data_IF_063191228438
#
_entry.id   IF_063191228438
#
_cell.length_a   1.000
_cell.length_b   1.000
_cell.length_c   1.000
_cell.angle_alpha   90.00
_cell.angle_beta   90.00
_cell.angle_gamma   90.00
#
_symmetry.space_group_name_H-M   'P 1'
#
loop_
_entity.id
_entity.type
_entity.pdbx_description
1 polymer ?
#
# COMPACT_ATOMS: atom_id res chain seq x y z
N UNK A 1 1.35 -23.42 11.17
CA UNK A 1 2.43 -23.86 10.70
C UNK A 1 3.37 -24.45 11.41
N UNK A 2 4.30 -25.52 11.25
CA UNK A 2 5.41 -25.89 12.34
C UNK A 2 6.47 -26.42 11.38
N UNK A 3 7.56 -26.20 11.97
CA UNK A 3 8.96 -26.55 11.14
C UNK A 3 9.33 -27.52 11.73
N UNK A 4 9.29 -28.52 11.25
CA UNK A 4 10.10 -30.37 11.93
C UNK A 4 11.45 -30.49 11.77
N UNK A 5 11.69 -29.75 11.35
CA UNK A 5 13.21 -29.56 11.44
C UNK A 5 14.10 -30.19 9.76
N UNK A 6 12.87 -30.03 8.83
CA UNK A 6 13.40 -30.42 7.50
C UNK A 6 12.33 -29.60 6.59
N UNK A 7 11.17 -29.82 7.07
CA UNK A 7 9.91 -29.60 6.23
C UNK A 7 9.01 -28.50 7.57
N UNK A 8 8.00 -27.40 6.37
CA UNK A 8 6.73 -27.10 7.12
C UNK A 8 5.47 -28.02 7.03
N UNK A 9 5.16 -27.91 7.69
CA UNK A 9 3.70 -28.64 8.58
C UNK A 9 2.83 -27.90 8.45
N UNK A 10 1.72 -27.69 7.51
CA UNK A 10 0.45 -26.52 7.36
C UNK A 10 -0.91 -27.00 7.29
N UNK A 11 -1.28 -27.16 8.76
CA UNK A 11 -2.83 -27.56 8.98
C UNK A 11 -3.40 -26.78 8.42
N UNK A 12 -4.61 -27.15 8.04
CA UNK A 12 -5.89 -26.72 7.36
C UNK A 12 -7.14 -27.47 7.44
N UNK A 13 -8.23 -26.38 7.79
CA UNK A 13 -9.07 -26.57 8.37
C UNK A 13 -10.27 -26.62 7.21
N UNK A 14 -10.94 -27.95 7.48
CA UNK A 14 -12.14 -27.97 6.23
C UNK A 14 -13.09 -26.73 6.83
N UNK A 15 -13.52 -25.63 5.83
CA UNK A 15 -14.51 -25.24 5.81
C UNK A 15 -16.33 -26.04 5.27
N UNK A 16 -17.06 -25.59 5.93
CA UNK A 16 -18.49 -26.51 5.50
C UNK A 16 -19.49 -25.51 6.00
N UNK A 17 -20.21 -25.09 5.18
CA UNK A 17 -21.84 -24.57 5.21
C UNK A 17 -22.58 -24.56 6.30
N UNK A 18 -23.01 -23.95 6.94
CA UNK A 18 -23.68 -23.88 8.12
C UNK A 18 -24.74 -22.85 8.24
N UNK A 19 -26.34 -22.89 7.73
CA UNK A 19 -26.84 -21.79 7.85
C UNK A 19 -26.48 -20.55 7.04
N UNK A 20 -26.03 -20.87 5.65
CA UNK A 20 -25.44 -20.00 4.43
C UNK A 20 -23.97 -19.38 5.25
N UNK A 21 -23.52 -19.72 6.33
CA UNK A 21 -22.27 -19.26 6.22
C UNK A 21 -21.15 -20.36 6.21
N UNK A 22 -20.18 -20.01 5.72
CA UNK A 22 -18.72 -21.34 6.20
C UNK A 22 -18.09 -20.92 7.47
N UNK A 23 -18.27 -22.48 7.87
CA UNK A 23 -17.68 -22.35 9.55
C UNK A 23 -16.76 -23.71 9.23
N UNK A 24 -16.01 -23.44 10.07
CA UNK A 24 -14.59 -24.40 10.31
C UNK A 24 -15.31 -25.94 10.62
N UNK A 25 -14.94 -26.80 10.08
CA UNK A 25 -15.52 -28.27 10.90
C UNK A 25 -14.61 -28.58 11.69
N UNK A 26 -14.43 -30.11 11.92
CA UNK A 26 -13.55 -30.71 12.86
C UNK A 26 -12.58 -31.80 12.05
N UNK A 27 -12.87 -31.33 10.46
CA UNK A 27 -11.58 -32.10 9.76
C UNK A 27 -10.31 -31.15 9.04
N UNK A 28 -9.19 -31.65 9.60
CA UNK A 28 -8.05 -30.97 9.41
C UNK A 28 -7.25 -32.11 8.39
N UNK A 29 -6.62 -31.41 7.45
CA UNK A 29 -5.57 -31.77 6.57
C UNK A 29 -3.93 -31.18 7.01
N UNK A 30 -2.91 -32.49 7.09
CA UNK A 30 -1.11 -31.37 7.20
C UNK A 30 -1.21 -31.57 5.58
N UNK A 31 -0.14 -30.26 5.15
CA UNK A 31 0.22 -30.80 3.99
C UNK A 31 1.76 -30.63 4.60
N UNK A 32 3.01 -31.02 3.86
CA UNK A 32 4.10 -31.00 4.18
C UNK A 32 4.85 -30.51 2.92
N UNK A 33 5.38 -29.32 3.01
CA UNK A 33 6.29 -28.66 2.03
C UNK A 33 7.51 -28.65 2.63
N UNK A 34 8.35 -28.45 1.36
CA UNK A 34 9.76 -27.98 1.66
C UNK A 34 9.55 -26.49 1.87
N UNK A 35 9.30 -25.72 0.97
CA UNK A 35 8.55 -24.31 1.42
C UNK A 35 7.66 -24.21 1.00
N UNK A 36 7.09 -22.83 2.06
CA UNK A 36 5.85 -22.08 2.03
C UNK A 36 5.87 -20.89 1.57
N UNK A 37 5.17 -20.23 0.59
CA UNK A 37 5.20 -18.79 0.38
C UNK A 37 3.72 -18.45 1.09
N UNK A 38 3.67 -17.30 1.58
CA UNK A 38 2.58 -16.63 2.25
C UNK A 38 1.91 -15.55 1.13
N UNK A 39 0.80 -15.58 0.81
CA UNK A 39 0.07 -14.59 -0.09
C UNK A 39 -1.12 -14.58 0.26
N UNK A 40 -1.46 -13.65 1.66
CA UNK A 40 -2.86 -13.79 2.14
C UNK A 40 -3.17 -12.38 2.13
N UNK A 41 -2.79 -11.37 1.71
CA UNK A 41 -2.96 -10.18 1.11
C UNK A 41 -3.95 -9.59 2.55
N UNK A 42 -5.04 -8.99 2.49
CA UNK A 42 -6.16 -8.25 3.86
C UNK A 42 -5.67 -9.25 5.32
N UNK A 43 -5.20 -10.29 5.14
CA UNK A 43 -4.97 -11.64 6.15
C UNK A 43 -3.74 -11.15 6.83
N UNK A 44 -2.66 -10.83 6.10
CA UNK A 44 -0.97 -10.61 6.74
C UNK A 44 -1.05 -10.50 7.99
N UNK A 45 -1.48 -9.73 8.69
CA UNK A 45 -1.37 -10.01 9.93
C UNK A 45 -1.68 -11.38 11.19
N UNK A 46 -2.51 -12.10 10.38
CA UNK A 46 -3.14 -13.46 11.17
C UNK A 46 -1.92 -14.11 10.54
N UNK A 47 -1.63 -14.14 9.48
CA UNK A 47 -0.11 -14.94 8.95
C UNK A 47 0.52 -14.71 9.67
N UNK A 48 1.23 -13.30 9.60
CA UNK A 48 2.60 -12.95 11.03
C UNK A 48 2.19 -13.66 12.02
N UNK A 49 1.08 -13.52 12.99
CA UNK A 49 0.85 -13.90 13.88
C UNK A 49 0.83 -15.52 14.34
N UNK A 50 0.40 -16.08 13.15
CA UNK A 50 0.64 -18.09 13.13
C UNK A 50 2.23 -18.04 13.12
N UNK A 51 3.15 -17.04 12.22
CA UNK A 51 4.52 -17.66 11.70
C UNK A 51 5.19 -16.73 13.22
N UNK A 52 4.81 -16.25 14.03
CA UNK A 52 5.73 -15.55 15.51
C UNK A 52 6.62 -14.34 14.55
N UNK A 53 6.14 -13.29 13.39
CA UNK A 53 7.18 -12.52 13.03
C UNK A 53 5.99 -11.19 12.96
N UNK A 54 6.84 -10.15 12.38
CA UNK A 54 5.97 -8.96 12.42
C UNK A 54 6.08 -9.37 10.64
N UNK A 55 4.87 -8.45 10.66
CA UNK A 55 4.87 -7.91 9.16
C UNK A 55 4.21 -6.77 8.80
N UNK A 56 4.25 -5.72 8.15
CA UNK A 56 3.82 -3.68 8.28
C UNK A 56 2.81 -3.95 7.47
N UNK A 57 2.37 -4.93 6.79
CA UNK A 57 0.79 -5.33 5.84
C UNK A 57 0.02 -4.92 6.63
N UNK A 58 -0.77 -3.62 6.70
CA UNK A 58 -1.60 -3.54 6.84
C UNK A 58 -3.10 -2.67 6.16
N UNK A 59 -4.03 -3.54 6.17
CA UNK A 59 -5.12 -2.75 4.82
C UNK A 59 -5.59 -1.28 5.22
N UNK A 60 -5.76 -0.69 4.41
CA UNK A 60 -6.33 1.12 4.42
C UNK A 60 -7.86 0.95 3.89
N UNK A 61 -8.81 1.60 4.04
CA UNK A 61 -9.85 1.54 3.34
C UNK A 61 -9.92 2.36 1.88
N UNK A 62 -10.32 1.75 0.68
CA UNK A 62 -10.07 2.46 -0.42
C UNK A 62 -11.66 2.77 -1.08
N UNK A 63 -12.09 3.69 -1.78
CA UNK A 63 -13.36 3.92 -2.09
C UNK A 63 -12.95 3.38 -3.76
N UNK A 64 -14.11 3.43 -4.12
CA UNK A 64 -14.17 3.90 -5.56
C UNK A 64 -15.72 3.47 -5.68
N UNK A 65 -16.55 4.71 -6.63
CA UNK A 65 -17.55 4.49 -7.18
C UNK A 65 -17.83 4.42 -8.98
N UNK A 66 -18.82 3.83 -8.63
CA UNK A 66 -19.57 3.63 -10.05
C UNK A 66 -20.76 4.45 -10.63
N UNK A 67 -20.93 4.87 -11.67
CA UNK A 67 -21.61 5.49 -12.21
C UNK A 67 -22.44 5.09 -12.87
N UNK A 68 -23.50 5.54 -12.88
CA UNK A 68 -24.74 5.63 -14.13
C UNK A 68 -24.54 5.25 -15.58
N UNK A 69 -24.91 4.94 -16.24
CA UNK A 69 -24.87 5.12 -17.20
C UNK A 69 -24.77 6.68 -18.56
N UNK A 70 -23.59 7.15 -19.10
CA UNK A 70 -23.44 8.36 -19.56
C UNK A 70 -24.18 7.94 -20.81
N UNK A 71 -24.56 8.74 -21.48
CA UNK A 71 -25.55 8.36 -22.51
C UNK A 71 -24.56 8.58 -24.01
N UNK A 72 -23.57 10.13 -23.45
CA UNK A 72 -22.79 9.66 -24.26
C UNK A 72 -21.37 8.94 -24.77
N UNK A 73 -21.36 8.50 -23.63
CA UNK A 73 -20.35 7.37 -23.50
C UNK A 73 -20.77 6.30 -24.21
N UNK A 74 -21.90 5.74 -24.42
CA UNK A 74 -23.07 4.57 -24.74
C UNK A 74 -22.86 4.77 -26.23
N UNK A 75 -23.31 5.88 -26.75
CA UNK A 75 -23.43 6.31 -28.58
C UNK A 75 -21.82 6.45 -28.70
N UNK A 76 -20.84 7.10 -28.21
CA UNK A 76 -19.06 7.23 -28.40
C UNK A 76 -19.06 5.31 -29.11
N UNK A 77 -19.15 4.27 -27.99
CA UNK A 77 -19.24 2.97 -28.07
C UNK A 77 -19.59 2.21 -29.64
N UNK A 78 -21.05 2.89 -29.39
CA UNK A 78 -22.23 2.18 -30.61
C UNK A 78 -21.50 1.98 -31.97
N UNK A 79 -21.26 3.42 -31.87
CA UNK A 79 -20.45 4.30 -33.22
C UNK A 79 -18.97 3.95 -33.63
N UNK A 80 -18.83 2.43 -32.73
CA UNK A 80 -17.97 1.68 -32.92
C UNK A 80 -16.11 2.26 -32.37
N UNK A 81 -16.28 3.50 -32.19
CA UNK A 81 -15.34 4.06 -31.29
C UNK A 81 -14.22 2.75 -29.97
N UNK A 82 -13.20 3.25 -29.73
CA UNK A 82 -12.40 2.48 -29.20
C UNK A 82 -12.82 2.94 -27.84
N UNK A 83 -13.05 2.21 -26.16
CA UNK A 83 -12.82 2.65 -24.63
C UNK A 83 -11.59 3.45 -24.58
N UNK A 84 -12.07 4.84 -24.04
CA UNK A 84 -11.17 5.74 -23.72
C UNK A 84 -10.03 5.31 -22.72
N UNK A 85 -9.11 5.77 -22.73
CA UNK A 85 -7.65 5.50 -21.66
C UNK A 85 -8.25 6.08 -20.82
N UNK A 86 -7.44 5.59 -19.36
CA UNK A 86 -8.09 5.73 -17.99
C UNK A 86 -7.35 6.80 -17.78
N UNK A 87 -7.79 7.27 -17.24
CA UNK A 87 -7.34 9.31 -16.49
C UNK A 87 -7.25 8.60 -15.35
N UNK A 88 -5.75 9.52 -15.21
CA UNK A 88 -5.29 9.72 -13.83
C UNK A 88 -4.90 10.97 -13.40
N UNK A 89 -5.91 11.17 -12.64
CA UNK A 89 -5.65 13.27 -11.99
C UNK A 89 -4.73 13.50 -10.66
N UNK A 90 -3.37 13.34 -10.98
CA UNK A 90 -2.34 13.49 -9.95
C UNK A 90 -2.65 14.59 -9.12
N UNK A 91 -3.41 15.99 -9.73
CA UNK A 91 -3.46 16.72 -8.30
C UNK A 91 -4.54 16.69 -7.24
N UNK A 92 -5.77 15.72 -8.04
CA UNK A 92 -6.93 15.87 -6.78
C UNK A 92 -6.63 13.69 -6.50
N UNK A 93 -5.73 13.54 -6.87
CA UNK A 93 -5.73 12.13 -5.96
C UNK A 93 -6.48 11.14 -6.44
N UNK A 94 -6.81 10.83 -7.90
CA UNK A 94 -7.92 10.37 -8.56
C UNK A 94 -7.50 9.54 -9.88
N UNK A 95 -8.56 8.94 -9.85
CA UNK A 95 -8.30 7.95 -11.46
C UNK A 95 -10.37 7.80 -12.21
N UNK A 96 -10.17 7.90 -13.18
CA UNK A 96 -11.00 7.66 -13.80
C UNK A 96 -11.21 6.50 -14.76
N UNK A 97 -11.95 5.60 -15.53
CA UNK A 97 -12.08 4.67 -16.92
C UNK A 97 -13.81 4.31 -16.95
N UNK A 98 -14.02 4.07 -18.03
CA UNK A 98 -15.16 3.80 -18.96
C UNK A 98 -15.50 2.12 -17.93
N UNK A 99 -17.12 2.07 -17.20
CA UNK A 99 -17.05 0.46 -17.33
C UNK A 99 -18.37 0.15 -17.31
N UNK A 100 -19.22 -0.88 -18.93
CA UNK A 100 -20.34 -0.91 -19.12
C UNK A 100 -21.07 0.54 -19.17
N UNK A 101 -20.31 1.55 -20.17
CA UNK A 101 -21.07 2.41 -20.44
C UNK A 101 -21.54 3.68 -19.82
N UNK A 102 -20.68 3.46 -18.38
CA UNK A 102 -20.12 4.86 -17.18
C UNK A 102 -19.29 4.73 -16.86
N UNK A 103 -18.79 5.31 -16.13
CA UNK A 103 -17.63 5.69 -15.53
C UNK A 103 -17.34 4.97 -14.19
N UNK A 104 -16.21 4.06 -13.78
CA UNK A 104 -15.78 4.27 -11.97
C UNK A 104 -14.34 5.52 -11.93
N UNK A 105 -15.00 6.02 -11.00
CA UNK A 105 -13.79 7.31 -9.88
C UNK A 105 -13.36 6.12 -9.04
N UNK A 106 -12.45 6.27 -8.77
CA UNK A 106 -11.30 5.79 -7.79
C UNK A 106 -10.40 6.84 -7.23
N UNK A 107 -10.81 6.73 -5.82
CA UNK A 107 -9.96 8.36 -4.94
C UNK A 107 -9.28 7.82 -4.18
N UNK A 108 -7.79 8.59 -3.65
CA UNK A 108 -6.76 8.30 -2.98
C UNK A 108 -7.26 9.41 -2.09
N UNK A 109 -7.62 9.19 -1.07
CA UNK A 109 -8.42 10.47 -0.45
C UNK A 109 -7.01 10.78 0.72
N UNK A 110 -7.33 11.76 1.60
CA UNK A 110 -6.52 11.85 3.10
C UNK A 110 -7.47 11.61 3.88
N UNK A 111 -6.72 11.19 4.89
CA UNK A 111 -7.36 10.61 6.26
C UNK A 111 -8.28 9.06 5.98
N UNK A 112 -7.76 8.40 5.10
CA UNK A 112 -8.41 7.15 4.92
C UNK A 112 -8.02 5.88 6.29
N UNK A 113 -8.46 5.48 6.82
CA UNK A 113 -7.65 4.69 8.06
C UNK A 113 -7.49 3.12 7.92
N UNK A 114 -6.75 3.24 8.20
CA UNK A 114 -6.25 1.78 8.55
C UNK A 114 -7.03 1.14 9.07
N UNK A 115 -7.02 -0.42 8.71
CA UNK A 115 -8.04 -1.20 9.33
C UNK A 115 -7.71 -2.30 9.95
N UNK A 116 -8.13 -3.04 10.80
CA UNK A 116 -7.39 -4.51 10.84
C UNK A 116 -6.10 -4.65 11.39
N UNK A 117 -5.76 -3.96 12.12
CA UNK A 117 -3.99 -3.59 12.37
C UNK A 117 -3.93 -4.97 13.26
N UNK A 118 -4.77 -5.72 13.77
CA UNK A 118 -4.27 -7.00 14.99
C UNK A 118 -4.91 -8.10 13.55
N UNK A 119 -5.52 -7.89 12.73
CA UNK A 119 -5.77 -8.64 12.13
C UNK A 119 -7.76 -9.31 11.43
N UNK A 120 -7.61 -9.19 10.28
CA UNK A 120 -9.02 -9.53 9.79
C UNK A 120 -10.05 -10.59 10.84
N UNK A 121 -11.07 -9.81 11.46
CA UNK A 121 -11.65 -10.50 12.26
C UNK A 121 -12.77 -11.82 11.31
N UNK A 122 -13.00 -12.71 11.96
CA UNK A 122 -13.29 -14.01 10.95
C UNK A 122 -14.88 -13.86 10.45
N UNK A 123 -15.62 -12.70 11.09
CA UNK A 123 -17.33 -12.50 11.04
C UNK A 123 -17.04 -11.04 9.78
N UNK A 124 -15.91 -10.73 9.05
CA UNK A 124 -15.07 -9.78 7.98
C UNK A 124 -14.86 -10.69 6.90
N UNK A 125 -15.61 -10.89 5.78
CA UNK A 125 -15.73 -12.04 4.91
C UNK A 125 -15.40 -11.29 3.52
N UNK A 126 -16.53 -11.46 2.49
CA UNK A 126 -16.50 -10.31 1.40
C UNK A 126 -17.10 -9.06 1.21
N UNK A 127 -17.00 -8.74 2.91
CA UNK A 127 -17.92 -7.33 3.25
C UNK A 127 -16.94 -6.28 2.50
N UNK A 128 -17.89 -4.72 2.78
CA UNK A 128 -17.56 -3.85 2.62
C UNK A 128 -17.71 -2.92 3.77
N UNK A 129 -16.68 -1.48 3.40
CA UNK A 129 -17.01 -0.70 4.66
C UNK A 129 -18.24 0.49 4.15
N UNK A 130 -19.05 1.12 5.19
CA UNK A 130 -19.76 2.01 4.44
C UNK A 130 -19.30 2.81 3.91
N UNK A 131 -20.14 3.56 2.75
CA UNK A 131 -19.68 5.02 1.55
C UNK A 131 -19.27 6.18 2.88
N UNK A 132 -18.03 6.72 2.79
CA UNK A 132 -18.32 7.99 3.36
C UNK A 132 -18.39 8.95 2.49
N UNK A 133 -19.18 9.84 2.03
CA UNK A 133 -19.34 10.74 0.90
C UNK A 133 -18.13 12.06 1.73
N UNK A 134 -18.91 12.32 2.84
CA UNK A 134 -17.63 13.52 3.14
C UNK A 134 -16.26 13.35 2.57
N UNK A 135 -15.81 12.62 3.14
CA UNK A 135 -14.25 12.02 2.94
C UNK A 135 -13.73 12.47 1.60
N UNK A 136 -14.61 12.13 0.56
CA UNK A 136 -14.23 11.92 -0.82
C UNK A 136 -15.09 12.36 -1.22
N UNK A 137 -15.21 13.95 -0.81
CA UNK A 137 -15.98 14.81 -1.62
C UNK A 137 -15.17 15.86 -2.82
N UNK A 138 -14.39 16.24 -2.02
CA UNK A 138 -13.34 17.07 -2.84
C UNK A 138 -13.21 16.44 -4.30
N UNK A 139 -12.70 15.31 -3.70
CA UNK A 139 -11.78 14.63 -5.00
C UNK A 139 -13.14 14.03 -6.16
N UNK A 140 -14.23 13.85 -5.56
CA UNK A 140 -15.34 13.38 -6.91
C UNK A 140 -15.43 14.69 -7.12
N UNK A 141 -15.74 15.94 -6.82
CA UNK A 141 -15.99 16.99 -7.47
C UNK A 141 -14.81 17.44 -8.12
N UNK A 142 -13.90 17.72 -8.27
CA UNK A 142 -12.13 17.97 -9.18
C UNK A 142 -12.61 17.15 -10.28
N UNK A 143 -13.00 15.39 -10.19
CA UNK A 143 -12.83 14.64 -11.05
C UNK A 143 -14.41 14.91 -12.09
N UNK A 144 -15.20 15.30 -11.45
CA UNK A 144 -16.56 15.70 -12.09
C UNK A 144 -16.20 17.06 -13.25
N UNK A 145 -14.83 17.76 -12.71
CA UNK A 145 -15.10 19.31 -13.67
C UNK A 145 -14.03 18.66 -15.00
N UNK A 146 -12.99 17.56 -14.46
CA UNK A 146 -12.30 16.73 -15.37
C UNK A 146 -12.91 16.56 -16.34
N UNK A 147 -14.16 15.37 -16.18
CA UNK A 147 -14.78 14.55 -16.83
C UNK A 147 -16.18 14.77 -16.27
N UNK A 148 -16.71 16.23 -17.07
CA UNK A 148 -18.62 16.12 -16.76
C UNK A 148 -19.19 15.89 -16.92
N UNK A 149 -19.17 14.86 -17.67
CA UNK A 149 -20.15 13.57 -17.78
C UNK A 149 -20.40 12.65 -16.72
N UNK A 150 -19.61 12.65 -16.21
CA UNK A 150 -19.99 12.26 -14.59
C UNK A 150 -20.70 12.92 -13.39
N UNK A 151 -20.33 14.55 -13.76
CA UNK A 151 -21.26 15.14 -13.08
C UNK A 151 -22.66 15.25 -13.36
N UNK A 152 -23.47 14.75 -14.75
CA UNK A 152 -24.51 14.52 -14.99
C UNK A 152 -25.34 13.19 -14.92
N UNK A 153 -24.36 11.85 -14.19
CA UNK A 153 -24.49 10.39 -14.27
C UNK A 153 -25.00 10.27 -12.71
N UNK A 154 -25.85 9.44 -12.53
CA UNK A 154 -26.04 9.03 -11.16
C UNK A 154 -25.36 8.23 -10.43
N UNK A 155 -25.20 8.05 -8.94
CA UNK A 155 -24.57 7.03 -8.29
C UNK A 155 -24.88 5.62 -8.48
N UNK A 156 -24.12 4.87 -9.51
CA UNK A 156 -24.88 3.60 -9.49
C UNK A 156 -24.62 2.51 -8.04
N UNK A 157 -23.55 2.44 -7.92
CA UNK A 157 -22.97 1.36 -6.78
C UNK A 157 -21.65 2.13 -6.36
N UNK A 158 -21.11 1.91 -5.34
CA UNK A 158 -20.22 2.22 -4.48
C UNK A 158 -19.42 0.90 -3.24
N UNK A 159 -18.07 0.97 -3.92
CA UNK A 159 -17.24 0.17 -2.95
C UNK A 159 -16.10 0.37 -1.69
N UNK A 160 -16.30 0.88 -0.87
CA UNK A 160 -15.48 0.55 0.22
C UNK A 160 -14.74 -0.21 1.06
N UNK A 161 -13.27 -0.68 0.73
CA UNK A 161 -13.05 -2.02 0.88
C UNK A 161 -11.43 -1.63 1.31
N UNK A 162 -11.53 -2.78 1.81
CA UNK A 162 -9.66 -3.00 2.67
C UNK A 162 -8.44 -3.20 1.33
N UNK A 163 -7.94 -1.99 1.20
CA UNK A 163 -6.47 -2.82 0.73
C UNK A 163 -5.51 -2.43 1.01
N UNK A 164 -4.14 -3.47 0.84
CA UNK A 164 -3.10 -4.14 2.05
C UNK A 164 -2.02 -3.45 1.82
N UNK A 165 -2.16 -2.29 2.33
CA UNK A 165 -0.73 -1.33 2.25
C UNK A 165 1.12 -1.75 3.17
N UNK A 166 1.84 -1.37 2.85
CA UNK A 166 3.13 -1.53 3.84
C UNK A 166 3.35 0.14 3.66
N UNK A 167 4.39 0.42 4.94
CA UNK A 167 4.95 1.57 4.94
C UNK A 167 5.51 2.64 4.04
N UNK A 168 6.23 2.05 3.14
CA UNK A 168 6.79 2.57 1.63
C UNK A 168 5.89 2.27 0.72
N UNK A 169 4.72 1.59 0.50
CA UNK A 169 4.25 1.07 -0.47
C UNK A 169 4.27 -0.02 -1.44
N UNK A 170 5.66 -0.41 -1.15
CA UNK A 170 6.16 -1.50 -1.71
C UNK A 170 5.87 -2.46 -1.20
N UNK A 171 5.88 -4.20 -1.71
CA UNK A 171 5.63 -5.55 -1.08
C UNK A 171 6.39 -5.94 -0.52
N UNK A 172 6.00 -6.80 0.63
CA UNK A 172 7.20 -7.87 0.99
C UNK A 172 7.47 -8.91 0.59
N UNK A 173 8.72 -9.05 -0.03
CA UNK A 173 8.72 -10.06 -1.31
C UNK A 173 9.86 -10.75 -0.91
N UNK A 174 9.87 -12.06 -0.84
CA UNK A 174 11.41 -12.66 -0.21
C UNK A 174 10.95 -13.49 0.99
N UNK A 175 12.48 -14.04 1.81
CA UNK A 175 12.77 -14.88 2.85
C UNK A 175 11.88 -14.04 3.89
N UNK A 176 11.14 -15.13 4.60
CA UNK A 176 10.29 -14.39 5.74
C UNK A 176 11.67 -14.31 7.07
N UNK A 177 12.01 -12.92 7.70
CA UNK A 177 12.61 -12.64 8.56
C UNK A 177 13.00 -14.09 9.52
N UNK A 178 13.75 -15.12 10.03
CA UNK A 178 14.22 -15.59 11.19
C UNK A 178 13.42 -16.97 10.73
N UNK A 179 12.95 -17.30 9.43
CA UNK A 179 11.89 -18.50 9.44
C UNK A 179 12.76 -18.88 7.80
N UNK A 180 12.97 -20.51 8.14
CA UNK A 180 14.19 -21.19 7.08
C UNK A 180 12.56 -21.53 6.36
N UNK A 181 13.33 -21.20 4.79
CA UNK A 181 12.55 -21.65 3.30
C UNK A 181 10.62 -21.28 3.58
N UNK A 182 10.57 -20.01 4.39
CA UNK A 182 9.11 -19.66 4.74
C UNK A 182 9.66 -18.08 3.67
N UNK A 183 8.74 -18.17 2.61
CA UNK A 183 8.78 -16.82 2.20
C UNK A 183 7.58 -15.95 2.11
N UNK A 184 7.40 -14.67 1.92
CA UNK A 184 6.80 -14.01 1.97
C UNK A 184 6.22 -13.27 0.10
N UNK A 185 4.69 -13.03 -0.11
CA UNK A 185 4.66 -11.88 -1.19
C UNK A 185 3.25 -11.70 -0.76
N UNK A 186 3.72 -10.63 0.14
CA UNK A 186 2.35 -9.62 1.10
C UNK A 186 2.44 -8.17 0.87
N UNK A 187 1.13 -7.20 0.82
CA UNK A 187 1.23 -6.25 1.14
C UNK A 187 1.13 -5.81 -0.40
N UNK A 188 0.54 -6.58 -1.33
CA UNK A 188 0.86 -5.68 -2.39
C UNK A 188 -0.89 -4.75 -2.68
N UNK A 189 -0.52 -3.71 -2.61
CA UNK A 189 -1.52 -2.55 -3.25
C UNK A 189 -2.26 -2.46 -4.60
N UNK A 190 -1.04 -2.63 -5.65
CA UNK A 190 -1.16 -3.22 -6.82
C UNK A 190 -1.39 -4.47 -7.57
N UNK A 191 -2.41 -5.48 -6.51
CA UNK A 191 -1.55 -6.67 -6.80
C UNK A 191 -1.72 -7.14 -8.40
N UNK A 192 -2.56 -7.11 -9.09
CA UNK A 192 -2.62 -7.59 -10.23
C UNK A 192 -1.63 -7.14 -11.41
N UNK A 193 -1.35 -5.80 -10.99
CA UNK A 193 -0.04 -5.37 -11.81
C UNK A 193 1.11 -5.97 -11.90
N UNK A 194 1.88 -6.53 -10.38
CA UNK A 194 2.95 -6.89 -9.57
C UNK A 194 2.86 -7.81 -9.39
N UNK A 195 1.91 -8.71 -9.71
CA UNK A 195 1.86 -10.22 -9.37
C UNK A 195 2.51 -11.49 -10.51
N UNK A 196 2.66 -10.72 -12.11
CA UNK A 196 3.63 -11.51 -12.42
C UNK A 196 4.94 -11.29 -12.78
N UNK A 197 5.56 -10.32 -12.36
CA UNK A 197 6.94 -10.17 -12.34
C UNK A 197 7.50 -10.60 -10.45
N UNK A 198 6.78 -10.37 -9.88
CA UNK A 198 6.76 -11.02 -8.53
C UNK A 198 6.92 -12.45 -8.46
N UNK A 199 5.71 -13.29 -8.90
CA UNK A 199 5.87 -14.49 -8.91
C UNK A 199 7.54 -15.16 -9.65
N UNK A 200 7.65 -14.53 -10.74
CA UNK A 200 8.99 -14.98 -11.35
C UNK A 200 9.86 -14.38 -10.72
N UNK A 201 10.31 -13.81 -10.50
CA UNK A 201 11.45 -13.33 -9.38
C UNK A 201 11.42 -13.98 -8.18
N UNK A 202 10.54 -14.08 -7.19
CA UNK A 202 10.44 -14.76 -6.02
C UNK A 202 10.76 -16.23 -6.44
N UNK A 203 10.40 -17.18 -7.26
CA UNK A 203 10.04 -18.21 -7.92
C UNK A 203 11.92 -18.58 -7.34
N UNK A 204 13.09 -17.18 -8.92
CA UNK A 204 14.21 -17.13 -9.24
C UNK A 204 14.75 -17.62 -8.05
N UNK A 205 14.20 -16.53 -7.06
CA UNK A 205 15.33 -16.74 -5.71
C UNK A 205 14.80 -17.68 -4.72
N UNK A 206 13.96 -18.63 -5.01
CA UNK A 206 13.83 -20.04 -4.16
C UNK A 206 14.43 -20.72 -4.56
N UNK A 207 14.71 -20.77 -6.29
CA UNK A 207 15.17 -21.95 -6.94
C UNK A 207 16.71 -22.01 -7.10
N UNK A 208 17.36 -20.65 -7.68
CA UNK A 208 18.52 -19.76 -7.78
C UNK A 208 19.43 -19.19 -6.46
N UNK A 209 18.86 -18.96 -5.43
CA UNK A 209 19.19 -18.48 -4.21
C UNK A 209 19.15 -17.11 -4.31
N UNK A 210 18.96 -16.25 -5.53
CA UNK A 210 18.95 -14.43 -5.80
C UNK A 210 18.19 -14.70 -6.81
N UNK A 211 17.46 -13.46 -7.30
CA UNK A 211 17.11 -12.78 -8.52
C UNK A 211 17.95 -11.96 -9.19
N UNK A 212 17.76 -12.05 -10.54
CA UNK A 212 18.62 -11.77 -11.30
C UNK A 212 18.60 -9.99 -11.67
N UNK A 213 17.44 -9.39 -10.73
CA UNK A 213 17.24 -8.20 -10.88
C UNK A 213 17.14 -7.88 -9.19
N UNK A 214 17.82 -6.69 -8.79
CA UNK A 214 17.63 -6.05 -7.49
C UNK A 214 16.49 -6.01 -6.88
N UNK A 215 16.22 -7.25 -5.75
CA UNK A 215 15.27 -6.84 -4.22
C UNK A 215 15.15 -6.04 -3.31
N UNK A 216 16.11 -5.54 -3.11
CA UNK A 216 16.41 -4.79 -1.86
C UNK A 216 15.20 -3.99 -1.17
N UNK A 217 14.72 -3.18 -2.17
CA UNK A 217 13.67 -2.58 -1.92
C UNK A 217 12.61 -3.08 -1.70
N UNK A 218 12.33 -4.39 -1.85
CA UNK A 218 10.95 -5.71 -1.68
C UNK A 218 11.33 -6.27 -0.37
N UNK A 219 12.58 -6.32 -0.11
CA UNK A 219 13.05 -7.68 0.87
C UNK A 219 12.26 -6.82 2.59
N UNK A 220 11.39 -8.09 2.87
CA UNK A 220 10.99 -8.36 3.90
C UNK A 220 12.12 -7.61 5.39
N UNK A 221 13.11 -8.05 5.53
CA UNK A 221 13.82 -7.47 6.24
C UNK A 221 14.52 -5.72 6.31
N UNK A 222 14.06 -5.05 4.93
CA UNK A 222 13.88 -3.81 5.35
C UNK A 222 13.29 -2.99 6.65
N UNK A 223 12.20 -3.77 7.14
CA UNK A 223 11.43 -3.87 8.80
C UNK A 223 12.00 -4.89 9.56
N UNK A 224 12.61 -4.08 10.32
CA UNK A 224 12.70 -4.90 11.60
C UNK A 224 12.36 -4.87 12.83
N UNK A 225 13.37 -5.34 14.51
CA UNK A 225 11.84 -5.10 15.28
C UNK A 225 11.46 -3.84 15.89
N UNK A 226 11.86 -2.27 15.76
CA UNK A 226 12.10 -1.68 15.89
C UNK A 226 10.85 -1.00 15.40
N UNK A 227 9.79 -1.68 13.87
CA UNK A 227 8.82 -1.77 13.74
C UNK A 227 7.60 -2.00 14.42
N UNK A 228 6.54 -0.97 14.94
CA UNK A 228 6.02 -1.21 15.62
C UNK A 228 4.20 -1.37 14.89
N UNK A 229 2.81 -1.88 15.17
CA UNK A 229 1.70 -2.09 14.68
C UNK A 229 1.04 -0.68 14.60
N UNK A 230 1.44 0.23 15.19
CA UNK A 230 1.00 1.96 15.70
C UNK A 230 1.75 2.68 14.24
N UNK A 231 3.36 2.23 14.26
CA UNK A 231 4.29 2.63 13.27
C UNK A 231 3.31 2.30 11.80
N UNK A 232 3.59 1.42 11.63
CA UNK A 232 3.19 0.40 10.00
C UNK A 232 1.83 1.24 9.62
N UNK A 233 0.68 0.90 10.45
CA UNK A 233 -0.81 1.58 10.61
C UNK A 233 -0.56 3.10 10.04
N UNK A 234 -0.11 3.64 10.63
CA UNK A 234 -0.26 5.23 10.55
C UNK A 234 0.77 5.36 9.26
N UNK A 235 1.95 4.51 9.04
CA UNK A 235 3.24 4.97 7.66
C UNK A 235 2.21 4.46 5.96
N UNK A 236 1.14 3.40 7.09
CA UNK A 236 0.07 2.88 5.91
C UNK A 236 -1.04 3.75 4.84
N UNK A 237 -1.36 4.15 6.21
CA UNK A 237 -2.00 5.34 6.14
C UNK A 237 -1.76 6.70 5.17
N UNK A 238 -0.18 7.16 5.44
CA UNK A 238 0.23 8.40 4.80
C UNK A 238 1.11 7.66 3.29
N UNK A 239 1.13 6.36 3.11
CA UNK A 239 1.60 5.39 2.16
C UNK A 239 0.34 5.52 0.29
N UNK A 240 -0.96 5.72 1.77
CA UNK A 240 -1.90 5.78 0.40
C UNK A 240 -2.63 6.87 0.43
N UNK A 241 -2.62 7.78 0.79
CA UNK A 241 -2.82 9.61 1.06
C UNK A 241 -1.62 9.79 -0.19
N UNK A 242 -0.38 9.39 -0.08
CA UNK A 242 0.59 9.66 -1.28
C UNK A 242 0.49 8.98 -2.83
N UNK A 243 0.26 7.87 -3.06
CA UNK A 243 0.22 6.90 -4.22
C UNK A 243 0.00 7.73 -5.21
N UNK A 244 -0.73 8.43 -5.40
CA UNK A 244 -1.54 9.50 -7.04
C UNK A 244 -0.75 10.99 -7.01
N UNK A 245 0.03 11.65 -5.86
CA UNK A 245 0.62 12.73 -5.95
C UNK A 245 1.88 12.50 -6.20
N UNK A 246 1.80 13.58 -7.15
CA UNK A 246 3.73 14.05 -7.72
C UNK A 246 4.47 14.43 -6.52
N UNK A 247 5.24 13.31 -6.58
CA UNK A 247 6.37 13.91 -5.19
C UNK A 247 7.68 15.18 -5.92
N UNK A 248 8.05 15.86 -4.93
CA UNK A 248 8.70 16.34 -5.31
C UNK A 248 10.56 15.58 -4.96
N UNK A 249 11.47 15.78 -5.45
CA UNK A 249 12.51 14.82 -5.41
C UNK A 249 13.18 14.86 -3.97
N UNK A 250 12.83 15.85 -3.12
CA UNK A 250 13.56 16.33 -1.56
C UNK A 250 12.47 16.13 -0.75
N UNK A 251 11.10 15.76 -0.88
CA UNK A 251 9.75 15.31 -0.30
C UNK A 251 10.04 14.53 0.42
N UNK A 252 10.08 14.66 1.94
CA UNK A 252 10.15 13.70 2.90
C UNK A 252 8.52 13.70 3.62
N UNK A 253 8.08 12.37 3.87
CA UNK A 253 7.41 11.90 4.52
C UNK A 253 6.90 12.08 6.00
N UNK A 254 6.25 13.13 6.92
CA UNK A 254 6.05 13.05 7.99
C UNK A 254 5.67 12.34 8.93
N UNK A 255 5.02 11.55 8.64
CA UNK A 255 4.29 10.53 9.54
C UNK A 255 5.06 10.00 10.49
N UNK A 256 4.90 9.61 11.86
CA UNK A 256 5.43 9.02 13.09
C UNK A 256 7.47 9.24 13.13
N UNK A 257 7.56 10.69 12.73
CA UNK A 257 8.70 10.97 12.87
C UNK A 257 8.71 12.17 13.81
N UNK A 258 9.87 11.82 14.78
CA UNK A 258 11.30 11.40 14.61
C UNK A 258 10.99 9.67 15.26
N UNK A 259 11.37 8.67 14.57
CA UNK A 259 11.73 7.70 15.18
C UNK A 259 12.52 6.76 15.71
N UNK A 260 13.70 6.81 14.98
CA UNK A 260 14.78 6.10 14.90
C UNK A 260 16.05 7.62 14.92
N UNK A 261 16.49 7.91 15.97
CA UNK A 261 17.85 9.00 15.83
C UNK A 261 18.92 8.42 16.70
N UNK A 262 20.43 9.16 15.79
CA UNK A 262 21.34 9.10 15.94
C UNK A 262 21.84 9.76 17.36
N UNK A 263 22.87 9.02 18.11
CA UNK A 263 23.30 10.26 19.02
C UNK A 263 23.62 11.64 18.95
N UNK A 264 23.82 11.99 17.59
CA UNK A 264 24.52 12.97 16.80
C UNK A 264 22.96 14.25 17.00
N UNK A 265 22.06 13.88 16.59
CA UNK A 265 20.43 13.82 16.12
C UNK A 265 20.47 15.63 16.62
N UNK A 266 20.18 15.67 17.97
CA UNK A 266 20.00 16.64 18.64
C UNK A 266 21.16 17.80 18.34
N UNK A 267 22.48 17.22 18.25
CA UNK A 267 23.41 18.36 17.41
C UNK A 267 23.50 18.77 16.09
N UNK A 268 22.47 18.16 15.45
CA UNK A 268 22.65 18.03 14.00
C UNK A 268 21.08 18.92 13.56
N UNK A 269 20.26 18.40 14.61
CA UNK A 269 18.86 19.66 14.74
C UNK A 269 19.38 21.18 15.09
N UNK A 270 20.26 21.11 15.88
CA UNK A 270 20.59 22.87 16.56
C UNK A 270 21.27 23.37 15.48
N UNK A 271 21.70 22.84 14.62
CA UNK A 271 22.88 23.84 13.50
C UNK A 271 21.67 23.55 12.00
N UNK A 272 20.09 23.48 12.14
CA UNK A 272 19.74 24.09 10.85
C UNK A 272 19.39 22.13 10.21
N UNK A 273 19.86 20.93 10.84
CA UNK A 273 19.82 19.61 10.33
C UNK A 273 18.73 19.43 9.02
N UNK A 274 18.39 19.40 8.26
CA UNK A 274 16.95 18.64 7.23
C UNK A 274 17.03 17.95 6.87
N UNK A 275 16.29 16.89 7.89
CA UNK A 275 15.84 15.34 8.17
C UNK A 275 15.42 14.34 6.75
N UNK A 276 16.30 13.61 6.66
CA UNK A 276 15.34 12.58 5.58
C UNK A 276 15.06 11.48 6.41
N UNK A 277 14.35 10.26 5.82
CA UNK A 277 13.79 9.37 6.90
C UNK A 277 14.11 7.68 5.93
N UNK A 278 14.55 7.41 6.65
CA UNK A 278 14.95 5.76 5.68
C UNK A 278 15.27 4.38 7.28
N UNK A 279 14.69 3.93 6.74
CA UNK A 279 13.93 2.53 7.38
C UNK A 279 14.11 2.95 8.84
N UNK A 280 13.27 4.15 9.22
CA UNK A 280 12.88 4.53 10.58
C UNK A 280 13.85 5.38 11.10
N UNK A 281 14.94 5.42 10.54
CA UNK A 281 16.01 6.34 10.70
C UNK A 281 16.00 8.21 10.41
N UNK A 282 16.31 8.64 11.04
CA UNK A 282 16.35 10.28 10.61
C UNK A 282 17.90 10.28 10.32
N UNK A 283 17.84 10.88 9.18
CA UNK A 283 19.64 10.79 8.33
C UNK A 283 19.46 12.56 8.03
N UNK A 284 20.75 13.13 8.15
CA UNK A 284 20.44 14.79 7.84
C UNK A 284 20.79 14.73 6.15
N UNK A 285 19.59 15.45 5.30
CA UNK A 285 20.05 15.40 4.08
C UNK A 285 20.82 16.67 3.79
N UNK A 286 20.83 17.72 4.63
CA UNK A 286 21.38 18.87 4.52
C UNK A 286 21.31 19.89 5.37
N UNK A 287 21.83 21.09 5.47
CA UNK A 287 21.81 21.83 6.69
C UNK A 287 21.57 23.19 5.61
N UNK A 288 20.77 23.99 6.87
CA UNK A 288 19.94 25.62 6.15
C UNK A 288 19.52 26.36 7.39
N UNK A 289 20.17 27.38 7.45
CA UNK A 289 19.33 28.39 8.20
C UNK A 289 18.46 27.90 9.30
N UNK A 290 18.10 27.84 10.65
CA UNK A 290 17.23 27.88 11.72
C UNK A 290 16.05 28.48 11.46
N UNK A 291 14.89 28.20 11.12
CA UNK A 291 13.55 28.15 10.55
C UNK A 291 13.14 28.07 8.99
N UNK A 292 14.33 27.58 8.48
CA UNK A 292 14.04 27.38 7.39
C UNK A 292 12.93 26.28 6.23
N UNK A 293 11.75 26.21 6.25
CA UNK A 293 11.21 25.70 5.53
C UNK A 293 11.11 25.35 4.00
N UNK A 294 11.04 23.95 3.69
CA UNK A 294 11.27 23.29 2.13
C UNK A 294 10.17 23.49 1.57
N UNK A 295 9.25 23.79 2.10
CA UNK A 295 8.02 23.31 1.41
C UNK A 295 7.40 24.50 0.61
N UNK A 296 8.42 25.83 0.98
CA UNK A 296 7.76 26.94 -0.01
C UNK A 296 8.78 27.15 -0.91
N UNK A 297 9.68 26.06 -1.41
CA UNK A 297 10.68 26.65 -2.31
C UNK A 297 10.34 24.95 -3.21
N UNK A 298 9.73 24.05 -2.93
CA UNK A 298 9.53 22.70 -3.46
C UNK A 298 9.77 22.87 -5.05
N UNK A 299 10.82 22.17 -6.19
CA UNK A 299 10.83 22.31 -7.64
C UNK A 299 11.41 20.92 -7.79
N UNK A 300 10.61 20.35 -9.27
CA UNK A 300 10.99 19.04 -10.07
C UNK A 300 12.55 19.14 -10.37
N UNK A 301 13.20 20.64 -10.06
CA UNK A 301 14.91 20.92 -10.82
C UNK A 301 15.63 21.05 -9.61
N UNK A 302 15.74 22.15 -9.23
CA UNK A 302 16.05 22.60 -8.19
C UNK A 302 15.49 23.30 -6.66
N UNK A 303 15.49 22.45 -5.78
CA UNK A 303 14.06 22.83 -4.63
C UNK A 303 15.34 24.06 -3.75
N UNK A 304 14.62 24.82 -2.72
CA UNK A 304 15.49 25.41 -1.31
C UNK A 304 16.58 24.81 -1.50
N UNK A 305 16.29 23.30 -1.70
CA UNK A 305 17.45 22.36 -0.49
C UNK A 305 18.76 22.72 -0.98
N UNK A 306 19.11 23.17 -2.80
CA UNK A 306 19.66 22.97 -3.85
C UNK A 306 21.42 23.65 -3.32
N UNK A 307 20.76 25.14 -3.17
CA UNK A 307 21.90 26.25 -2.55
C UNK A 307 22.54 25.85 -1.34
N UNK A 308 21.98 25.44 -0.12
CA UNK A 308 22.65 24.67 0.90
C UNK A 308 23.06 23.63 0.94
N UNK A 309 22.90 22.65 0.00
CA UNK A 309 23.60 21.33 -0.33
C UNK A 309 25.08 22.10 -0.82
N UNK A 310 25.16 23.03 -2.03
CA UNK A 310 26.06 23.48 -2.30
C UNK A 310 26.78 24.19 -1.83
N UNK A 311 26.88 25.34 -0.61
CA UNK A 311 27.25 25.60 0.30
C UNK A 311 28.00 24.76 1.20
N UNK A 312 27.51 23.17 1.41
CA UNK A 312 28.04 22.60 2.83
C UNK A 312 29.48 21.76 1.83
N UNK A 313 29.13 21.21 0.16
CA UNK A 313 30.50 20.88 -0.68
C UNK A 313 31.41 21.38 -0.32
#
# INVERSE_FOLDING_TARGET
FHWNGAAWEVTITKMVEKGGNLVPSDEQVVITAEHVVTASGNHAQRTAKMLGIKMPAIPVEHTFIVMDQDPELVKWRADGNPEHPVVRDADNESYAREERGGWILGIYERGAPARFEYGVPDSFRADLFPLDLDRIADQYMAMADRVPSCADSGLKDDFNGPICYTPDGNPLVGPAPGLRNMWLAEGFSFGITAAGGTGYYLAQMMVEGEAEIDMASLDPKRYGDWMTTEYAARKNEEAYEHVYILHHPDEERPACRPLRTSPAYDRQAARGAQFGHVNGWERPNYFAPLGFNDHDSRSFRRGGWWQHAVDEA
#
